data_IF_817776179688
#
_entry.id   IF_817776179688
#
_cell.length_a   1.000
_cell.length_b   1.000
_cell.length_c   1.000
_cell.angle_alpha   90.00
_cell.angle_beta   90.00
_cell.angle_gamma   90.00
#
_symmetry.space_group_name_H-M   'P 1'
#
loop_
_entity.id
_entity.type
_entity.pdbx_description
1 polymer ?
#
# COMPACT_ATOMS: atom_id res chain seq x y z
N UNK A 1 -13.05 -19.86 -5.12
CA UNK A 1 -12.26 -20.92 -4.13
C UNK A 1 -10.85 -20.20 -4.84
N UNK A 2 -10.38 -20.76 -5.30
CA UNK A 2 -8.74 -20.85 -5.86
C UNK A 2 -8.64 -19.22 -6.69
N UNK A 3 -9.82 -18.89 -6.95
CA UNK A 3 -9.29 -16.99 -8.05
C UNK A 3 -10.08 -15.86 -7.10
N UNK A 4 -11.08 -16.21 -6.16
CA UNK A 4 -11.15 -15.51 -4.88
C UNK A 4 -9.74 -14.99 -4.19
N UNK A 5 -9.05 -16.13 -3.72
CA UNK A 5 -8.33 -16.45 -2.59
C UNK A 5 -6.87 -15.63 -3.16
N UNK A 6 -6.65 -15.14 -4.39
CA UNK A 6 -5.60 -14.33 -5.15
C UNK A 6 -5.84 -13.00 -4.75
N UNK A 7 -6.58 -12.48 -5.08
CA UNK A 7 -7.47 -10.93 -5.23
C UNK A 7 -7.16 -10.59 -3.73
N UNK A 8 -7.96 -11.49 -2.78
CA UNK A 8 -7.66 -11.53 -1.15
C UNK A 8 -6.68 -11.36 -0.90
N UNK A 9 -5.24 -12.01 -1.26
CA UNK A 9 -3.63 -11.78 -1.04
C UNK A 9 -3.22 -10.47 -1.18
N UNK A 10 -4.23 -9.67 -2.34
CA UNK A 10 -3.41 -8.00 -3.14
C UNK A 10 -4.60 -7.38 -1.77
N UNK A 11 -5.90 -7.50 -1.44
CA UNK A 11 -6.29 -6.97 -0.59
C UNK A 11 -6.01 -6.69 0.60
N UNK A 12 -5.32 -8.42 1.33
CA UNK A 12 -4.67 -8.11 2.91
C UNK A 12 -3.43 -7.44 2.78
N UNK A 13 -2.87 -6.89 1.35
CA UNK A 13 -1.79 -6.07 1.58
C UNK A 13 -2.34 -4.65 2.05
N UNK A 14 -3.47 -4.23 2.04
CA UNK A 14 -3.84 -2.84 1.97
C UNK A 14 -4.04 -2.50 3.13
N UNK A 15 -4.93 -3.98 4.14
CA UNK A 15 -5.29 -3.84 5.41
C UNK A 15 -4.11 -3.55 6.16
N UNK A 16 -2.81 -4.45 5.99
CA UNK A 16 -1.51 -4.24 6.02
C UNK A 16 -0.82 -2.54 6.35
N UNK A 17 -0.90 -2.46 5.36
CA UNK A 17 0.00 -1.34 4.83
C UNK A 17 -1.51 -0.07 5.83
N UNK A 18 -2.58 0.33 6.12
CA UNK A 18 -3.54 0.91 7.02
C UNK A 18 -2.97 0.36 8.29
N UNK A 19 -3.10 -0.88 8.70
CA UNK A 19 -2.06 -0.81 9.97
C UNK A 19 -0.84 -0.01 10.08
N UNK A 20 -0.01 -0.43 9.42
CA UNK A 20 1.78 -0.03 9.53
C UNK A 20 1.14 1.65 9.47
N UNK A 21 0.60 2.03 9.04
CA UNK A 21 0.79 3.63 8.57
C UNK A 21 -0.35 3.74 9.95
N UNK A 22 -1.60 3.41 10.42
CA UNK A 22 -1.91 3.89 12.13
C UNK A 22 -1.13 3.85 13.13
N UNK A 23 -0.07 2.99 12.74
CA UNK A 23 0.55 2.53 14.15
C UNK A 23 1.59 3.48 14.17
N UNK A 24 2.04 4.09 12.93
CA UNK A 24 3.23 5.22 12.60
C UNK A 24 2.24 6.53 13.39
N UNK A 25 0.83 7.01 13.19
CA UNK A 25 0.34 8.04 13.51
C UNK A 25 0.12 8.03 14.62
N UNK A 26 -0.10 7.11 15.57
CA UNK A 26 -0.33 6.97 17.05
C UNK A 26 0.97 7.38 17.44
N UNK A 27 2.19 6.53 17.16
CA UNK A 27 3.75 7.08 17.86
C UNK A 27 3.91 8.90 17.47
N UNK A 28 3.71 9.48 16.23
CA UNK A 28 3.46 10.10 16.03
C UNK A 28 2.86 11.42 16.91
N UNK A 29 1.73 10.83 17.64
CA UNK A 29 0.99 11.61 18.30
C UNK A 29 1.53 11.67 19.62
N UNK A 30 2.23 10.74 20.36
CA UNK A 30 2.74 10.40 21.61
C UNK A 30 4.47 10.64 21.61
N UNK A 31 4.55 11.75 20.40
CA UNK A 31 6.24 12.46 20.10
C UNK A 31 7.19 10.81 20.00
N UNK A 32 7.32 9.88 19.92
CA UNK A 32 7.78 8.68 19.58
C UNK A 32 8.47 9.01 18.44
N UNK A 33 8.75 9.86 17.88
CA UNK A 33 9.12 9.95 17.01
C UNK A 33 10.76 8.94 16.21
N UNK A 34 11.24 8.30 16.65
CA UNK A 34 12.14 6.99 16.29
C UNK A 34 11.03 5.17 16.02
N UNK A 35 10.40 5.33 17.11
CA UNK A 35 9.16 4.86 16.41
C UNK A 35 8.70 5.22 15.54
N UNK A 36 7.64 6.25 15.17
CA UNK A 36 7.25 6.66 14.05
C UNK A 36 8.09 6.44 12.92
N UNK A 37 9.14 7.07 12.49
CA UNK A 37 10.11 6.29 11.85
C UNK A 37 10.74 5.05 11.14
N UNK A 38 10.23 4.23 12.28
CA UNK A 38 10.71 2.84 11.93
C UNK A 38 9.39 1.79 11.10
N UNK A 39 8.52 2.69 12.17
CA UNK A 39 6.89 2.23 11.23
C UNK A 39 6.95 2.59 9.89
N UNK A 40 7.31 4.06 9.63
CA UNK A 40 6.83 4.57 8.53
C UNK A 40 8.41 3.74 7.53
N UNK A 41 9.26 3.83 7.84
CA UNK A 41 9.99 2.81 6.92
C UNK A 41 10.01 1.45 6.47
N UNK A 42 9.30 0.49 7.74
CA UNK A 42 8.26 -0.45 6.98
C UNK A 42 6.96 -0.48 5.94
N UNK A 43 6.01 0.57 6.43
CA UNK A 43 4.87 1.00 5.59
C UNK A 43 5.73 1.54 4.30
N UNK A 44 6.43 2.25 3.90
CA UNK A 44 7.38 2.23 2.41
C UNK A 44 8.02 1.00 2.16
N UNK A 45 8.50 0.46 2.61
CA UNK A 45 9.40 -0.54 2.01
C UNK A 45 8.10 -1.67 1.59
N UNK A 46 7.21 -2.16 2.41
CA UNK A 46 5.82 -2.70 1.87
C UNK A 46 4.89 -2.09 0.70
N UNK A 47 4.77 -0.85 1.09
CA UNK A 47 3.46 0.00 0.06
C UNK A 47 5.11 -0.29 -1.70
N UNK A 48 6.33 -0.30 -1.48
CA UNK A 48 7.25 -0.31 -2.59
C UNK A 48 7.34 -1.41 -3.11
N UNK A 49 7.25 -2.73 -2.84
CA UNK A 49 6.88 -4.07 -2.40
C UNK A 49 5.45 -4.46 -3.13
N UNK A 50 4.66 -3.86 -2.82
CA UNK A 50 2.95 -3.89 -3.46
C UNK A 50 3.20 -3.22 -4.88
N UNK A 51 3.57 -2.00 -4.91
CA UNK A 51 3.34 -1.36 -6.60
C UNK A 51 4.04 -2.29 -7.43
N UNK A 52 5.81 -2.41 -7.00
CA UNK A 52 6.20 -2.96 -7.76
C UNK A 52 5.92 -4.28 -8.34
N UNK A 53 5.06 -5.19 -7.73
CA UNK A 53 4.75 -6.35 -8.53
C UNK A 53 3.17 -5.73 -8.95
N UNK A 54 2.66 -5.36 -8.93
CA UNK A 54 1.47 -4.54 -9.88
C UNK A 54 2.51 -4.17 -11.33
N UNK A 55 3.11 -3.13 -10.86
CA UNK A 55 3.59 -2.67 -11.74
C UNK A 55 4.43 -3.76 -13.15
N UNK A 56 5.18 -4.60 -12.23
CA UNK A 56 6.03 -5.63 -13.02
C UNK A 56 4.81 -6.79 -13.94
N UNK A 57 4.07 -6.91 -12.99
CA UNK A 57 3.45 -8.35 -12.96
C UNK A 57 2.19 -8.18 -14.14
N UNK A 58 1.46 -7.16 -12.90
CA UNK A 58 -0.61 -6.60 -13.39
C UNK A 58 -0.20 -5.95 -14.61
N UNK A 59 0.32 -4.63 -14.19
CA UNK A 59 0.36 -3.84 -15.63
C UNK A 59 0.48 -4.04 -16.93
N UNK A 60 1.54 -4.88 -17.38
CA UNK A 60 2.03 -4.65 -18.66
C UNK A 60 0.56 -5.96 -19.09
N UNK A 61 0.34 -7.19 -18.24
CA UNK A 61 -1.22 -7.69 -18.87
C UNK A 61 -2.39 -6.84 -19.12
N UNK A 62 -2.37 -5.99 -18.32
CA UNK A 62 -3.60 -4.83 -17.87
C UNK A 62 -3.11 -3.57 -19.71
N UNK A 63 -2.52 -3.53 -19.86
CA UNK A 63 -2.05 -2.23 -20.99
C UNK A 63 -2.13 -2.94 -22.35
N UNK A 64 -1.26 -4.05 -22.11
CA UNK A 64 -2.09 -5.33 -23.74
C UNK A 64 -3.47 -5.80 -23.81
N UNK A 65 -4.04 -5.98 -22.86
CA UNK A 65 -5.93 -6.74 -23.40
C UNK A 65 -6.43 -5.97 -23.06
N UNK A 66 -7.25 -4.96 -22.09
CA UNK A 66 -7.88 -4.41 -21.08
C UNK A 66 -7.80 -2.98 -22.70
N UNK A 67 -8.88 -2.63 -22.40
CA UNK A 67 -9.36 -1.57 -23.13
C UNK A 67 -10.24 -0.47 -22.27
N UNK A 68 -9.25 0.33 -21.65
CA UNK A 68 -10.10 1.03 -20.38
C UNK A 68 -10.70 1.61 -20.90
N UNK A 69 -12.26 1.81 -19.38
CA UNK A 69 -13.06 2.58 -19.55
C UNK A 69 -12.56 4.06 -18.35
N UNK A 70 -13.59 4.69 -18.53
CA UNK A 70 -12.74 5.74 -17.89
C UNK A 70 -12.80 5.54 -16.25
N UNK A 71 -11.30 5.99 -15.42
CA UNK A 71 -10.81 5.80 -14.53
C UNK A 71 -10.54 4.57 -14.66
N UNK A 72 -9.66 3.84 -15.63
CA UNK A 72 -8.88 2.54 -15.52
C UNK A 72 -8.15 2.71 -16.41
N UNK A 73 -7.95 4.52 -16.98
CA UNK A 73 -6.64 4.26 -17.48
C UNK A 73 -5.25 3.78 -16.30
N UNK A 74 -4.34 2.98 -17.18
CA UNK A 74 -2.87 2.39 -17.11
C UNK A 74 -2.33 3.73 -15.90
N UNK A 75 -1.99 4.94 -16.90
CA UNK A 75 -1.46 6.34 -16.04
C UNK A 75 -1.67 6.77 -15.18
N UNK A 76 -3.01 6.27 -15.10
CA UNK A 76 -3.83 7.00 -13.51
C UNK A 76 -3.16 6.21 -12.07
N UNK A 77 -3.00 5.40 -12.77
CA UNK A 77 -2.65 3.88 -11.70
C UNK A 77 -1.18 4.19 -11.25
N UNK A 78 -0.02 4.60 -12.52
CA UNK A 78 1.30 4.50 -11.98
C UNK A 78 1.28 6.12 -11.82
N UNK A 79 0.52 7.06 -11.75
CA UNK A 79 0.33 8.11 -11.95
C UNK A 79 0.37 8.68 -9.99
N UNK A 80 -0.81 7.83 -9.59
CA UNK A 80 -1.12 7.54 -7.85
C UNK A 80 0.15 6.99 -7.64
N UNK A 81 0.93 5.75 -8.10
CA UNK A 81 1.85 5.35 -7.23
C UNK A 81 3.08 6.25 -7.26
N UNK A 82 3.16 7.06 -8.04
CA UNK A 82 4.55 8.23 -7.95
C UNK A 82 4.44 9.15 -7.08
N UNK A 83 2.89 10.03 -7.09
CA UNK A 83 2.41 10.71 -6.20
C UNK A 83 2.53 10.11 -4.34
N UNK A 84 2.37 8.90 -4.17
CA UNK A 84 2.33 7.92 -2.88
C UNK A 84 3.62 8.21 -2.56
N UNK A 85 4.36 7.73 -3.44
CA UNK A 85 6.25 7.11 -2.80
C UNK A 85 6.86 9.17 -2.63
N UNK A 86 5.94 9.79 -3.36
CA UNK A 86 6.53 11.76 -3.26
C UNK A 86 5.91 12.17 -1.48
N UNK A 87 4.86 11.36 -1.31
CA UNK A 87 4.04 11.71 0.18
C UNK A 87 4.79 10.83 1.34
N UNK A 88 5.23 9.71 0.41
CA UNK A 88 5.93 8.46 1.88
C UNK A 88 7.15 9.65 2.19
N UNK A 89 8.12 9.60 0.86
CA UNK A 89 9.34 10.17 1.08
C UNK A 89 9.46 11.79 2.09
N UNK A 90 8.63 12.41 1.60
CA UNK A 90 8.23 13.65 2.66
C UNK A 90 7.88 13.74 3.71
N UNK A 91 7.12 12.70 4.17
CA UNK A 91 6.77 11.93 5.69
C UNK A 91 8.25 11.56 5.90
N UNK A 92 8.87 10.50 5.47
CA UNK A 92 9.97 10.11 6.27
C UNK A 92 11.02 11.41 6.51
N UNK A 93 11.12 12.35 5.71
CA UNK A 93 11.93 13.32 6.11
C UNK A 93 11.22 14.31 6.66
N UNK A 94 10.15 15.06 6.91
CA UNK A 94 9.14 15.71 7.78
C UNK A 94 9.60 14.84 9.32
N UNK A 95 9.25 13.25 9.85
CA UNK A 95 9.53 13.19 10.91
C UNK A 95 10.86 12.98 11.45
N UNK A 96 11.75 12.80 10.36
CA UNK A 96 13.41 12.69 10.89
C UNK A 96 13.65 14.28 11.20
N UNK A 97 12.95 15.16 10.59
CA UNK A 97 13.28 16.74 11.11
C UNK A 97 12.74 17.35 12.41
N UNK A 98 11.17 16.08 12.56
CA UNK A 98 10.67 16.82 13.78
C UNK A 98 10.97 16.30 15.13
N UNK A 99 11.96 14.86 14.67
CA UNK A 99 12.45 14.12 15.90
C UNK A 99 13.60 15.26 16.33
N UNK A 100 14.41 16.35 15.79
CA UNK A 100 15.28 16.98 16.19
C UNK A 100 15.11 18.37 16.85
N UNK A 101 13.70 19.07 17.08
CA UNK A 101 13.09 20.06 17.13
C UNK A 101 12.96 19.77 18.61
N UNK A 102 13.07 21.23 19.15
CA UNK A 102 12.73 21.40 20.98
C UNK A 102 11.26 21.81 20.93
N UNK A 103 10.35 21.93 20.12
CA UNK A 103 8.86 22.35 20.01
C UNK A 103 8.45 21.90 18.82
N UNK A 104 7.88 20.54 18.46
CA UNK A 104 8.04 19.96 17.35
C UNK A 104 6.13 20.47 17.15
N UNK A 105 5.65 20.93 17.71
CA UNK A 105 3.86 20.41 17.90
C UNK A 105 3.67 21.30 16.29
N UNK A 106 3.69 22.40 15.72
CA UNK A 106 3.71 23.20 14.49
C UNK A 106 3.56 22.20 13.47
N UNK A 107 5.10 21.69 13.12
CA UNK A 107 5.26 20.71 12.32
C UNK A 107 4.57 19.46 12.26
N UNK A 108 4.36 18.60 13.26
CA UNK A 108 3.51 17.96 13.53
C UNK A 108 1.92 17.75 13.38
N UNK A 109 1.35 19.26 13.72
CA UNK A 109 0.09 19.32 13.40
C UNK A 109 0.18 19.59 11.49
N UNK A 110 1.03 20.08 10.91
CA UNK A 110 1.03 20.33 9.41
C UNK A 110 1.24 19.08 8.95
N UNK A 111 2.26 17.78 9.14
CA UNK A 111 2.43 16.24 8.67
C UNK A 111 1.20 15.79 8.77
N UNK A 112 0.41 15.76 9.83
CA UNK A 112 -0.73 15.15 10.31
C UNK A 112 -2.00 15.82 8.84
N UNK A 113 -2.05 16.87 8.80
CA UNK A 113 -2.61 17.57 7.44
C UNK A 113 -2.40 16.85 6.52
N UNK A 114 -1.09 16.71 6.18
CA UNK A 114 -0.75 16.16 5.16
C UNK A 114 -1.28 14.92 4.49
N UNK A 115 -1.05 13.94 5.32
CA UNK A 115 -0.82 12.35 6.11
C UNK A 115 -2.66 12.12 5.68
N UNK A 116 -3.36 13.17 5.89
CA UNK A 116 -5.14 13.07 5.94
C UNK A 116 -5.53 12.81 4.47
N UNK A 117 -4.64 14.24 3.58
CA UNK A 117 -4.66 14.05 1.86
C UNK A 117 -3.96 12.62 1.57
N UNK A 118 -3.30 11.91 2.00
CA UNK A 118 -2.21 11.07 1.23
C UNK A 118 -3.23 9.77 1.60
N UNK A 119 -3.53 9.58 2.98
CA UNK A 119 -5.28 8.69 2.99
C UNK A 119 -6.35 8.80 2.44
N UNK A 120 -6.84 10.21 1.92
CA UNK A 120 -7.57 10.01 0.90
C UNK A 120 -7.19 9.19 -0.53
N UNK A 121 -6.04 9.73 -0.59
CA UNK A 121 -5.44 9.53 -2.21
C UNK A 121 -4.98 7.49 -2.15
N UNK A 122 -4.72 7.40 -0.97
CA UNK A 122 -4.45 6.02 -0.88
C UNK A 122 -5.67 5.37 -0.97
N UNK A 123 -6.77 5.61 -0.28
CA UNK A 123 -8.26 5.08 -0.64
C UNK A 123 -9.00 5.04 -1.70
N UNK A 124 -8.56 6.50 -2.35
CA UNK A 124 -9.34 6.38 -4.06
C UNK A 124 -8.44 5.16 -4.76
N UNK A 125 -7.25 5.04 -4.67
CA UNK A 125 -6.43 3.88 -5.05
C UNK A 125 -6.90 2.75 -4.95
N UNK A 126 -7.16 2.38 -3.56
CA UNK A 126 -7.56 0.76 -3.18
C UNK A 126 -8.76 0.44 -3.78
N UNK A 127 -9.95 1.92 -3.97
CA UNK A 127 -11.37 1.29 -4.40
C UNK A 127 -11.20 1.16 -6.03
N UNK A 128 -10.45 2.18 -6.38
CA UNK A 128 -10.00 1.62 -7.90
C UNK A 128 -9.44 0.15 -8.77
N UNK A 129 -8.51 -0.20 -7.65
CA UNK A 129 -7.95 -1.40 -7.92
C UNK A 129 -9.12 -2.60 -7.62
N UNK A 130 -9.77 -2.71 -6.89
CA UNK A 130 -10.70 -3.80 -5.84
C UNK A 130 -11.89 -3.14 -7.15
N UNK A 131 -12.59 -1.73 -8.09
CA UNK A 131 -13.61 -1.84 -8.22
C UNK A 131 -13.26 -1.79 -10.14
N UNK A 132 -12.08 -1.71 -10.82
CA UNK A 132 -11.79 -1.37 -11.73
C UNK A 132 -10.61 -2.71 -12.17
N UNK A 133 -9.40 -2.23 -11.64
CA UNK A 133 -7.86 -2.67 -12.21
C UNK A 133 -8.31 -5.02 -11.59
N UNK A 134 -8.66 -4.98 -10.68
CA UNK A 134 -8.32 -6.71 -10.34
C UNK A 134 -9.65 -7.27 -11.30
N UNK A 135 -10.85 -7.10 -11.16
CA UNK A 135 -12.44 -7.11 -11.93
C UNK A 135 -11.80 -7.33 -13.34
N UNK A 136 -11.04 -6.49 -13.99
CA UNK A 136 -10.75 -6.28 -15.55
C UNK A 136 -9.42 -7.54 -15.77
N UNK A 137 -8.60 -7.44 -15.27
CA UNK A 137 -7.33 -8.16 -15.06
C UNK A 137 -8.24 -9.75 -15.08
N UNK A 138 -9.42 -10.12 -14.05
CA UNK A 138 -10.13 -11.39 -13.67
C UNK A 138 -11.04 -11.54 -14.81
N UNK A 139 -11.15 -10.66 -15.54
CA UNK A 139 -11.93 -10.98 -17.09
C UNK A 139 -11.24 -11.60 -18.20
N UNK A 140 -9.52 -11.05 -18.16
CA UNK A 140 -9.23 -11.26 -19.34
C UNK A 140 -7.80 -12.43 -19.22
N UNK A 141 -7.30 -12.43 -17.64
CA UNK A 141 -6.33 -13.66 -17.36
C UNK A 141 -6.81 -15.09 -16.95
N UNK A 142 -6.40 -16.44 -17.85
CA UNK A 142 -6.63 -17.47 -17.28
C UNK A 142 -6.62 -17.83 -16.02
N UNK A 143 -7.13 -19.14 -15.59
CA UNK A 143 -6.16 -19.28 -14.38
C UNK A 143 -5.07 -19.92 -14.11
N UNK A 144 -4.41 -20.25 -15.02
CA UNK A 144 -3.12 -20.73 -15.24
C UNK A 144 -2.32 -19.33 -14.78
N UNK A 145 -1.93 -18.50 -15.89
CA UNK A 145 -1.87 -17.33 -15.99
C UNK A 145 -1.77 -16.03 -14.48
N UNK A 146 -3.36 -16.36 -14.00
CA UNK A 146 -3.43 -15.97 -12.31
C UNK A 146 -2.38 -16.20 -12.00
N UNK A 147 -2.51 -17.97 -11.94
CA UNK A 147 -1.71 -18.39 -10.68
C UNK A 147 -0.14 -18.05 -10.70
N UNK A 148 0.52 -18.64 -12.08
CA UNK A 148 1.87 -18.44 -12.48
C UNK A 148 2.16 -16.59 -12.12
N UNK A 149 1.19 -15.50 -12.55
CA UNK A 149 1.40 -14.31 -12.32
C UNK A 149 1.89 -14.06 -10.42
N UNK A 150 0.67 -14.47 -9.89
CA UNK A 150 0.79 -14.64 -8.33
C UNK A 150 1.86 -15.12 -7.19
N UNK A 151 2.15 -16.40 -7.94
CA UNK A 151 3.34 -16.95 -7.31
C UNK A 151 4.98 -15.93 -7.32
N UNK A 152 4.91 -15.15 -8.31
CA UNK A 152 5.92 -13.99 -8.01
C UNK A 152 5.87 -12.87 -7.55
N UNK A 153 4.51 -12.85 -6.66
CA UNK A 153 4.54 -12.02 -5.95
C UNK A 153 5.62 -11.88 -4.71
N UNK A 154 6.29 -10.61 -4.24
CA UNK A 154 7.56 -10.19 -3.74
C UNK A 154 6.88 -9.70 -2.05
N UNK A 155 5.75 -9.10 -2.38
CA UNK A 155 5.09 -8.86 -1.03
C UNK A 155 5.02 -9.78 -0.09
N UNK A 156 5.25 -9.53 1.12
CA UNK A 156 5.34 -11.23 2.06
C UNK A 156 3.99 -11.01 2.24
N UNK A 157 3.15 -11.95 2.17
CA UNK A 157 1.82 -12.70 2.04
C UNK A 157 2.18 -13.38 3.19
N UNK A 158 2.16 -12.92 4.81
CA UNK A 158 1.65 -13.87 6.19
C UNK A 158 0.58 -14.70 5.73
N UNK A 159 0.73 -15.70 5.16
CA UNK A 159 -0.09 -16.29 5.51
C UNK A 159 -0.44 -16.41 7.22
N UNK A 160 -1.98 -16.51 7.27
CA UNK A 160 -2.70 -16.81 8.41
C UNK A 160 -2.10 -17.75 9.47
N UNK A 161 -0.97 -18.45 8.92
CA UNK A 161 -1.03 -19.77 9.84
C UNK A 161 0.07 -19.46 10.88
N UNK A 162 0.12 -18.07 10.91
CA UNK A 162 1.78 -17.84 12.16
C UNK A 162 0.87 -17.19 13.31
N UNK A 163 -0.25 -16.93 13.62
CA UNK A 163 -0.71 -15.77 14.76
C UNK A 163 -1.63 -16.87 15.50
N UNK A 164 -2.01 -18.17 15.09
CA UNK A 164 -2.82 -18.89 16.10
C UNK A 164 -2.07 -20.16 17.12
N UNK A 165 -0.43 -19.70 17.08
CA UNK A 165 0.40 -20.70 18.27
C UNK A 165 0.22 -19.92 19.32
N UNK A 166 0.22 -18.34 19.82
CA UNK A 166 0.41 -17.93 20.48
C UNK A 166 0.10 -17.89 21.39
N UNK A 167 -1.33 -17.73 21.51
CA UNK A 167 -2.23 -17.76 22.63
C UNK A 167 -2.64 -19.38 23.24
N UNK A 168 -1.52 -19.64 24.35
CA UNK A 168 -1.71 -20.89 25.33
C UNK A 168 -0.22 -20.64 26.08
N UNK A 169 -0.40 -19.41 27.05
CA UNK A 169 0.43 -20.19 28.76
C UNK A 169 0.44 -18.55 29.61
#
# INVERSE_FOLDING_TARGET
MKRELKITMLMEAHERLDSLFFEHQKALLRFEFDTALALLGEYRDSLLAHMGDEERLLMPIYRERIKPEKGGNPALFLDEHEKMRAYVSLFIDTTAELRLQASPEKTLLNLLDRESFYKRLSSHHDIREREILYPELDSVMTRKELAETFSKLEFPVHSRETEASNDSK
#
